data_IF_460277346711
#
_entry.id   IF_460277346711
#
_cell.length_a   1.000
_cell.length_b   1.000
_cell.length_c   1.000
_cell.angle_alpha   90.00
_cell.angle_beta   90.00
_cell.angle_gamma   90.00
#
_symmetry.space_group_name_H-M   'P 1'
#
loop_
_entity.id
_entity.type
_entity.pdbx_description
1 polymer ?
#
# COMPACT_ATOMS: atom_id res chain seq x y z
N UNK A 1 -15.57 -35.25 -42.90
CA UNK A 1 -16.96 -34.97 -42.85
C UNK A 1 -17.16 -34.46 -44.41
N UNK A 2 -18.27 -34.97 -45.31
CA UNK A 2 -18.46 -34.77 -46.56
C UNK A 2 -18.62 -33.32 -46.77
N UNK A 3 -18.54 -32.33 -47.48
CA UNK A 3 -18.54 -31.36 -47.95
C UNK A 3 -20.19 -31.01 -48.21
N UNK A 4 -20.52 -32.65 -49.18
CA UNK A 4 -22.05 -32.31 -49.99
C UNK A 4 -23.42 -32.87 -48.57
N UNK A 5 -22.73 -33.43 -47.13
CA UNK A 5 -23.59 -33.44 -46.45
C UNK A 5 -23.71 -33.00 -44.74
N UNK A 6 -23.50 -31.64 -45.23
CA UNK A 6 -23.14 -30.81 -43.58
C UNK A 6 -24.02 -29.98 -43.97
N UNK A 7 -24.96 -30.21 -42.48
CA UNK A 7 -26.15 -29.67 -42.44
C UNK A 7 -25.47 -27.94 -42.33
N UNK A 8 -27.05 -27.42 -42.87
CA UNK A 8 -27.02 -25.90 -43.51
C UNK A 8 -26.56 -25.78 -44.70
N UNK A 9 -26.32 -26.76 -45.51
CA UNK A 9 -25.57 -26.40 -46.67
C UNK A 9 -27.25 -25.59 -47.68
N UNK A 10 -28.09 -26.10 -47.57
CA UNK A 10 -29.49 -25.64 -48.32
C UNK A 10 -30.03 -24.50 -47.76
N UNK A 11 -30.17 -24.77 -46.38
CA UNK A 11 -30.68 -23.32 -45.55
C UNK A 11 -29.88 -22.84 -44.13
N UNK A 12 -30.33 -22.31 -43.64
CA UNK A 12 -29.70 -21.85 -41.83
C UNK A 12 -30.98 -22.03 -41.12
N UNK A 13 -32.38 -22.64 -42.03
CA UNK A 13 -33.10 -23.25 -41.82
C UNK A 13 -33.38 -24.69 -41.45
N UNK A 14 -32.34 -25.17 -41.61
CA UNK A 14 -32.00 -26.56 -41.09
C UNK A 14 -31.49 -26.76 -39.88
N UNK A 15 -30.40 -25.83 -39.65
CA UNK A 15 -29.90 -25.38 -38.21
C UNK A 15 -30.81 -25.16 -37.35
N UNK A 16 -31.82 -23.94 -37.58
CA UNK A 16 -32.73 -23.73 -36.63
C UNK A 16 -33.92 -24.62 -36.44
N UNK A 17 -34.34 -25.44 -37.17
CA UNK A 17 -35.51 -26.27 -36.61
C UNK A 17 -34.71 -27.82 -36.37
N UNK A 18 -33.48 -27.92 -36.09
CA UNK A 18 -32.49 -29.46 -35.57
C UNK A 18 -33.16 -29.33 -33.85
N UNK A 19 -33.41 -30.53 -33.89
CA UNK A 19 -33.62 -30.76 -32.32
C UNK A 19 -33.03 -30.42 -30.99
N UNK A 20 -31.92 -29.85 -31.05
CA UNK A 20 -31.35 -29.68 -30.23
C UNK A 20 -31.72 -28.21 -29.66
N UNK A 21 -31.75 -27.22 -30.85
CA UNK A 21 -32.68 -25.71 -30.58
C UNK A 21 -34.22 -25.65 -29.73
N UNK A 22 -34.67 -27.06 -29.97
CA UNK A 22 -35.78 -27.10 -29.33
C UNK A 22 -35.65 -27.22 -28.05
N UNK A 23 -35.71 -25.81 -27.64
CA UNK A 23 -35.96 -25.66 -25.92
C UNK A 23 -37.17 -25.77 -24.78
N UNK A 24 -37.34 -25.76 -23.79
CA UNK A 24 -38.24 -25.56 -22.83
C UNK A 24 -38.33 -24.34 -22.39
N UNK A 25 -37.35 -23.63 -22.46
CA UNK A 25 -37.41 -22.10 -22.17
C UNK A 25 -37.54 -21.04 -23.10
N UNK A 26 -38.53 -20.02 -22.89
CA UNK A 26 -39.00 -19.50 -23.84
C UNK A 26 -38.62 -18.41 -25.16
N UNK A 27 -37.42 -19.08 -25.15
CA UNK A 27 -36.37 -18.26 -26.29
C UNK A 27 -36.84 -19.17 -27.73
N UNK A 28 -36.78 -18.17 -28.82
CA UNK A 28 -37.11 -18.03 -29.86
C UNK A 28 -36.04 -17.53 -30.50
N UNK A 29 -35.51 -18.14 -31.89
CA UNK A 29 -34.31 -17.37 -33.03
C UNK A 29 -34.51 -15.92 -33.12
N UNK A 30 -36.04 -15.49 -32.90
CA UNK A 30 -36.43 -14.08 -33.05
C UNK A 30 -36.55 -13.08 -32.08
N UNK A 31 -36.56 -13.57 -30.99
CA UNK A 31 -36.17 -13.08 -29.76
C UNK A 31 -35.18 -12.91 -28.72
N UNK A 32 -34.33 -13.80 -29.39
CA UNK A 32 -33.03 -14.40 -28.50
C UNK A 32 -31.70 -13.74 -28.04
N UNK A 33 -31.73 -12.24 -28.63
CA UNK A 33 -31.36 -11.02 -28.36
C UNK A 33 -31.66 -10.81 -26.71
N UNK A 34 -33.33 -10.57 -26.77
CA UNK A 34 -33.66 -9.95 -26.11
C UNK A 34 -34.18 -10.50 -24.58
N UNK A 35 -33.64 -11.92 -24.77
CA UNK A 35 -34.04 -12.86 -23.82
C UNK A 35 -32.49 -12.48 -22.66
N UNK A 36 -32.50 -12.34 -21.17
CA UNK A 36 -31.89 -12.99 -20.32
C UNK A 36 -30.65 -13.60 -20.84
N UNK A 37 -28.96 -13.10 -20.89
CA UNK A 37 -27.96 -14.26 -21.17
C UNK A 37 -28.03 -15.17 -20.33
N UNK A 38 -27.37 -16.79 -19.92
CA UNK A 38 -27.31 -17.00 -18.96
C UNK A 38 -26.24 -16.75 -17.83
N UNK A 39 -25.20 -15.43 -18.21
CA UNK A 39 -24.12 -14.84 -17.17
C UNK A 39 -24.36 -13.59 -18.07
N UNK A 40 -24.49 -12.81 -17.18
CA UNK A 40 -24.11 -11.25 -17.06
C UNK A 40 -23.09 -10.87 -16.69
N UNK A 41 -21.92 -10.00 -17.46
CA UNK A 41 -20.32 -9.49 -16.62
C UNK A 41 -20.47 -8.82 -15.63
N UNK A 42 -20.44 -9.28 -14.83
CA UNK A 42 -20.05 -7.48 -13.64
C UNK A 42 -18.83 -6.71 -14.09
N UNK A 43 -19.41 -5.40 -14.82
CA UNK A 43 -18.20 -4.45 -14.98
C UNK A 43 -18.48 -3.31 -13.39
N UNK A 44 -17.04 -3.02 -13.70
CA UNK A 44 -16.93 -1.86 -12.88
C UNK A 44 -16.73 -0.30 -13.48
N UNK A 45 -16.86 -0.31 -14.63
CA UNK A 45 -16.71 0.93 -15.91
C UNK A 45 -16.98 0.29 -16.93
N UNK A 46 -16.65 1.15 -17.91
CA UNK A 46 -16.52 1.41 -19.25
C UNK A 46 -15.51 1.25 -19.51
N UNK A 47 -14.52 1.19 -19.07
CA UNK A 47 -12.82 0.88 -19.03
C UNK A 47 -12.48 -0.49 -18.87
N UNK A 48 -13.50 -1.21 -18.23
CA UNK A 48 -12.71 -2.53 -17.24
C UNK A 48 -13.07 -3.73 -18.81
N UNK A 49 -11.43 -4.12 -18.12
CA UNK A 49 -10.96 -5.53 -19.24
C UNK A 49 -10.77 -6.65 -18.46
N UNK A 50 -11.93 -7.06 -17.33
CA UNK A 50 -11.21 -8.26 -16.67
C UNK A 50 -11.79 -9.31 -17.27
N UNK A 51 -12.48 -9.92 -17.99
CA UNK A 51 -12.80 -10.20 -18.97
C UNK A 51 -11.99 -11.02 -20.29
N UNK A 52 -11.10 -9.93 -20.07
CA UNK A 52 -9.71 -10.12 -21.52
C UNK A 52 -8.30 -11.03 -20.59
N UNK A 53 -8.02 -11.81 -21.33
CA UNK A 53 -6.60 -11.90 -20.79
C UNK A 53 -5.74 -11.21 -20.34
N UNK A 54 -4.49 -10.72 -20.05
CA UNK A 54 -3.86 -9.81 -20.23
C UNK A 54 -2.74 -10.49 -21.15
N UNK A 55 -2.05 -9.44 -21.88
CA UNK A 55 -1.01 -9.81 -23.40
C UNK A 55 0.29 -9.89 -22.65
N UNK A 56 1.07 -10.73 -22.81
CA UNK A 56 2.79 -10.91 -23.08
C UNK A 56 3.16 -9.46 -23.70
N UNK A 57 3.65 -8.63 -23.84
CA UNK A 57 4.35 -7.77 -24.33
C UNK A 57 5.29 -8.69 -25.28
N UNK A 58 5.26 -8.39 -26.62
CA UNK A 58 6.30 -8.95 -27.72
C UNK A 58 7.26 -7.89 -27.01
N UNK A 59 8.34 -8.42 -27.24
CA UNK A 59 9.57 -7.83 -27.09
C UNK A 59 10.52 -7.74 -28.33
N UNK A 60 9.84 -7.85 -29.59
CA UNK A 60 10.15 -8.05 -30.66
C UNK A 60 10.53 -6.33 -31.20
N UNK A 61 11.59 -6.01 -31.79
CA UNK A 61 11.46 -4.41 -32.16
C UNK A 61 10.52 -4.12 -33.36
N UNK A 62 9.36 -2.85 -32.76
CA UNK A 62 8.92 -2.50 -34.17
C UNK A 62 9.36 -2.54 -35.10
N UNK A 63 9.13 -3.21 -36.36
CA UNK A 63 9.28 -3.07 -37.64
C UNK A 63 8.89 -2.58 -38.39
N UNK A 64 10.27 -1.69 -38.67
CA UNK A 64 10.26 0.13 -39.40
C UNK A 64 10.17 -0.54 -41.18
N UNK A 65 9.69 0.37 -41.57
CA UNK A 65 10.27 -0.01 -43.65
C UNK A 65 11.12 0.83 -43.81
N UNK A 66 12.36 0.30 -44.38
CA UNK A 66 13.82 0.56 -44.29
C UNK A 66 13.53 2.04 -45.85
N UNK A 67 14.55 2.88 -45.60
CA UNK A 67 14.57 4.05 -46.00
C UNK A 67 14.28 3.78 -47.64
N UNK A 68 13.27 4.54 -48.44
CA UNK A 68 13.40 4.01 -49.98
C UNK A 68 14.17 4.50 -50.73
N UNK A 69 15.60 3.85 -51.36
CA UNK A 69 15.73 4.64 -52.66
C UNK A 69 15.15 5.06 -53.96
N UNK A 70 14.25 4.69 -53.83
CA UNK A 70 12.91 4.97 -55.02
C UNK A 70 11.68 4.54 -54.62
N UNK A 71 10.68 5.25 -55.56
CA UNK A 71 9.26 4.80 -55.26
C UNK A 71 8.99 3.35 -54.69
N UNK A 72 8.76 2.80 -54.19
CA UNK A 72 8.00 1.63 -53.38
C UNK A 72 6.31 1.58 -53.09
N UNK A 73 5.69 2.65 -52.37
CA UNK A 73 4.61 2.51 -53.13
C UNK A 73 4.07 1.69 -51.85
N UNK A 74 4.43 1.24 -50.15
CA UNK A 74 4.26 0.56 -49.38
C UNK A 74 2.75 0.83 -49.03
N UNK A 75 2.41 2.07 -49.15
CA UNK A 75 1.23 2.37 -48.60
C UNK A 75 -0.24 2.69 -49.29
N UNK A 76 0.02 2.35 -50.52
CA UNK A 76 -0.77 1.74 -51.98
C UNK A 76 -2.35 0.53 -51.33
N UNK A 77 -1.83 -0.43 -51.07
CA UNK A 77 -2.35 -1.25 -50.99
C UNK A 77 -4.04 -0.89 -49.17
N UNK A 78 -3.60 0.32 -48.78
CA UNK A 78 -4.28 0.49 -47.28
C UNK A 78 -5.15 2.06 -48.33
N UNK A 79 -4.92 2.22 -49.50
CA UNK A 79 -6.22 3.22 -49.41
C UNK A 79 -7.52 3.04 -49.47
N UNK A 80 -8.44 3.80 -49.04
CA UNK A 80 -9.64 3.71 -49.01
C UNK A 80 -10.02 2.87 -47.74
N UNK A 81 -9.30 2.05 -46.79
CA UNK A 81 -9.09 1.74 -45.43
C UNK A 81 -9.88 2.69 -44.47
N UNK A 82 -9.89 4.29 -44.80
CA UNK A 82 -10.72 4.99 -43.73
C UNK A 82 -12.26 5.04 -43.97
N UNK A 83 -12.47 4.61 -42.94
CA UNK A 83 -14.15 4.75 -42.96
C UNK A 83 -14.94 5.81 -41.83
N UNK A 84 -15.72 6.38 -42.49
CA UNK A 84 -16.54 7.62 -41.58
C UNK A 84 -17.95 7.09 -41.91
N UNK A 85 -18.69 6.75 -40.98
CA UNK A 85 -20.58 6.46 -40.68
C UNK A 85 -20.98 7.58 -41.36
N UNK A 86 -20.37 8.78 -41.14
CA UNK A 86 -21.48 10.12 -41.76
C UNK A 86 -21.49 10.23 -43.55
N UNK A 87 -20.57 9.91 -44.04
CA UNK A 87 -20.47 9.84 -45.76
C UNK A 87 -21.71 9.06 -46.08
N UNK A 88 -22.68 8.07 -44.99
CA UNK A 88 -23.71 7.51 -45.46
C UNK A 88 -25.47 8.96 -45.68
N UNK A 89 -24.95 9.97 -45.03
CA UNK A 89 -26.07 10.49 -45.02
C UNK A 89 -25.97 11.94 -45.93
N UNK A 90 -24.93 11.59 -46.67
CA UNK A 90 -24.59 12.50 -47.70
C UNK A 90 -25.53 12.19 -49.41
N UNK A 91 -25.63 10.67 -49.20
CA UNK A 91 -25.29 10.11 -50.56
C UNK A 91 -27.24 10.40 -51.21
N UNK A 92 -28.18 11.00 -50.06
CA UNK A 92 -29.72 10.97 -50.74
C UNK A 92 -29.81 12.60 -51.38
N UNK A 93 -29.31 13.60 -51.34
CA UNK A 93 -29.86 14.57 -52.37
C UNK A 93 -29.24 15.15 -53.37
N UNK A 94 -29.77 14.22 -54.42
CA UNK A 94 -30.14 14.67 -55.65
C UNK A 94 -31.19 15.20 -56.33
N UNK A 95 -31.16 16.36 -56.39
CA UNK A 95 -32.65 17.22 -56.52
C UNK A 95 -33.16 17.05 -58.13
N UNK A 96 -33.73 16.43 -58.40
CA UNK A 96 -34.43 16.00 -59.71
C UNK A 96 -35.50 17.15 -60.08
N UNK A 97 -34.75 18.50 -61.22
CA UNK A 97 -35.78 19.75 -61.87
C UNK A 97 -36.16 18.75 -62.67
N UNK A 98 -37.75 18.74 -62.73
CA UNK A 98 -39.02 18.22 -63.67
C UNK A 98 -39.83 19.01 -63.22
N UNK A 99 -40.29 20.62 -63.71
CA UNK A 99 -41.52 20.72 -63.88
C UNK A 99 -41.35 22.40 -64.51
N UNK A 100 -41.13 22.53 -65.54
CA UNK A 100 -41.70 23.21 -66.79
C UNK A 100 -41.67 23.66 -68.06
N UNK A 101 -43.23 23.22 -68.27
CA UNK A 101 -43.64 24.00 -69.18
C UNK A 101 -45.62 23.95 -69.36
N UNK A 102 -45.73 25.13 -68.79
CA UNK A 102 -47.20 25.70 -68.94
C UNK A 102 -47.16 26.92 -69.95
N UNK A 103 -48.29 26.59 -70.96
CA UNK A 103 -48.38 27.88 -72.01
C UNK A 103 -48.87 29.33 -71.15
N UNK A 104 -48.50 30.46 -71.81
CA UNK A 104 -49.39 31.47 -71.05
C UNK A 104 -50.10 31.65 -71.86
N UNK A 105 -51.42 32.11 -70.96
CA UNK A 105 -52.56 32.55 -72.03
C UNK A 105 -52.95 34.08 -70.94
N UNK A 106 -52.99 35.35 -71.66
CA UNK A 106 -52.71 36.27 -71.52
C UNK A 106 -53.66 36.85 -70.42
N UNK A 107 -54.86 36.39 -70.10
CA UNK A 107 -55.62 36.87 -69.02
C UNK A 107 -55.82 36.11 -67.54
N UNK A 108 -54.33 34.97 -67.89
CA UNK A 108 -54.06 34.41 -66.05
C UNK A 108 -53.12 35.39 -65.71
N UNK A 109 -52.36 36.30 -66.40
CA UNK A 109 -51.43 36.99 -66.41
C UNK A 109 -51.68 37.76 -64.78
N UNK A 110 -52.77 38.12 -64.86
CA UNK A 110 -52.92 39.53 -63.41
C UNK A 110 -53.29 38.50 -62.51
N UNK A 111 -53.95 37.44 -62.72
CA UNK A 111 -54.39 36.62 -61.41
C UNK A 111 -52.78 35.50 -60.86
N UNK A 112 -52.08 35.52 -61.74
CA UNK A 112 -50.79 35.16 -61.41
C UNK A 112 -49.80 36.22 -60.71
N UNK A 113 -49.88 37.41 -61.54
CA UNK A 113 -49.19 38.71 -60.72
C UNK A 113 -49.46 38.55 -59.40
N UNK A 114 -50.93 39.26 -59.50
CA UNK A 114 -51.59 39.22 -57.69
C UNK A 114 -50.88 37.75 -57.05
N UNK A 115 -50.91 36.63 -57.40
CA UNK A 115 -50.88 35.36 -56.55
C UNK A 115 -48.77 35.04 -56.15
N UNK A 116 -48.07 36.14 -57.44
CA UNK A 116 -46.63 36.04 -57.34
C UNK A 116 -46.49 37.01 -56.57
N UNK A 117 -47.26 38.46 -56.32
CA UNK A 117 -47.08 39.29 -55.09
C UNK A 117 -47.55 39.00 -53.54
N UNK A 118 -48.87 37.85 -53.40
CA UNK A 118 -48.90 37.20 -52.02
C UNK A 118 -47.88 36.42 -52.01
N UNK A 119 -47.36 35.48 -52.46
CA UNK A 119 -45.87 34.80 -52.33
C UNK A 119 -45.10 35.73 -51.89
N UNK A 120 -44.44 36.27 -52.59
CA UNK A 120 -43.45 37.43 -52.15
C UNK A 120 -44.21 38.08 -51.03
N UNK A 121 -44.82 38.54 -50.21
CA UNK A 121 -45.11 38.95 -49.12
C UNK A 121 -44.99 38.08 -48.43
N UNK A 122 -45.30 36.94 -48.60
CA UNK A 122 -45.04 35.38 -47.76
C UNK A 122 -43.55 35.12 -47.13
N UNK A 123 -43.13 35.38 -48.34
CA UNK A 123 -41.36 34.67 -48.69
C UNK A 123 -40.76 36.13 -47.48
N UNK A 124 -41.16 37.38 -47.91
CA UNK A 124 -40.39 38.56 -47.35
C UNK A 124 -40.66 38.40 -45.50
N UNK A 125 -42.35 37.48 -44.84
CA UNK A 125 -42.00 37.69 -43.77
C UNK A 125 -41.62 36.48 -43.24
N UNK A 126 -41.01 35.45 -44.11
CA UNK A 126 -40.32 33.78 -43.74
C UNK A 126 -39.26 34.44 -43.40
N UNK A 127 -38.75 35.35 -44.47
CA UNK A 127 -36.85 35.99 -44.44
C UNK A 127 -36.90 36.58 -42.94
N UNK A 128 -38.00 37.63 -42.88
CA UNK A 128 -37.64 38.26 -41.80
C UNK A 128 -37.59 37.75 -40.01
N UNK A 129 -38.59 36.51 -40.31
CA UNK A 129 -38.41 35.60 -38.98
C UNK A 129 -37.46 34.92 -38.91
N UNK A 130 -37.03 33.80 -40.20
CA UNK A 130 -35.60 33.14 -39.66
C UNK A 130 -34.69 34.38 -39.74
N UNK A 131 -34.43 35.37 -40.23
CA UNK A 131 -33.49 36.54 -39.79
C UNK A 131 -33.32 36.73 -38.22
N UNK A 132 -34.83 36.82 -37.60
CA UNK A 132 -35.10 37.41 -36.20
C UNK A 132 -34.20 35.87 -35.47
N UNK A 133 -34.68 34.39 -35.85
CA UNK A 133 -34.53 33.29 -35.43
C UNK A 133 -32.84 33.08 -35.47
N UNK A 134 -32.14 33.77 -36.60
CA UNK A 134 -30.64 33.39 -36.45
C UNK A 134 -30.27 33.88 -35.37
N UNK A 135 -30.50 35.22 -35.62
CA UNK A 135 -30.18 36.23 -34.45
C UNK A 135 -29.87 35.85 -32.97
N UNK A 136 -31.01 35.27 -32.61
CA UNK A 136 -31.55 34.48 -31.36
C UNK A 136 -29.95 33.47 -31.02
N UNK A 137 -30.27 32.54 -32.06
CA UNK A 137 -29.62 31.03 -31.72
C UNK A 137 -27.96 31.93 -31.97
N UNK A 138 -27.28 32.94 -32.87
CA UNK A 138 -26.15 33.12 -32.56
C UNK A 138 -25.76 33.87 -31.82
N UNK A 139 -26.20 34.57 -30.68
CA UNK A 139 -26.40 34.72 -29.13
C UNK A 139 -26.23 33.79 -28.52
N UNK A 140 -27.34 32.52 -28.27
CA UNK A 140 -27.07 31.61 -27.59
C UNK A 140 -26.17 30.77 -28.00
N UNK A 141 -25.74 30.40 -28.83
CA UNK A 141 -23.82 30.11 -29.50
C UNK A 141 -23.03 30.55 -28.42
N UNK A 142 -23.06 31.96 -28.48
CA UNK A 142 -21.83 32.75 -28.08
C UNK A 142 -22.05 32.77 -26.89
N UNK A 143 -23.25 32.76 -25.99
CA UNK A 143 -23.12 32.37 -24.62
C UNK A 143 -22.66 30.37 -24.19
N UNK A 144 -22.89 29.95 -24.84
CA UNK A 144 -22.54 28.32 -24.53
C UNK A 144 -21.40 28.30 -25.04
N UNK A 145 -20.92 29.00 -26.11
CA UNK A 145 -18.78 29.03 -26.28
C UNK A 145 -18.66 29.70 -25.04
N UNK A 146 -18.65 30.79 -24.70
CA UNK A 146 -18.17 31.07 -23.28
C UNK A 146 -17.99 30.38 -22.04
N UNK A 147 -19.46 29.59 -21.84
CA UNK A 147 -19.59 28.86 -20.94
C UNK A 147 -18.62 27.49 -21.03
N UNK A 148 -18.73 27.26 -22.37
CA UNK A 148 -17.61 26.23 -22.42
C UNK A 148 -16.64 26.20 -22.54
N UNK A 149 -15.92 27.22 -22.68
CA UNK A 149 -14.79 28.32 -22.31
C UNK A 149 -14.34 27.87 -21.06
N UNK A 150 -15.16 28.73 -19.85
CA UNK A 150 -15.47 29.03 -18.52
C UNK A 150 -15.12 27.33 -17.91
N UNK A 151 -15.92 26.23 -18.49
CA UNK A 151 -15.50 25.05 -17.94
C UNK A 151 -14.37 24.52 -18.11
N UNK A 152 -14.17 24.73 -19.52
CA UNK A 152 -12.26 24.12 -19.64
C UNK A 152 -11.73 24.63 -19.04
N UNK A 153 -11.23 25.86 -18.59
CA UNK A 153 -10.81 26.48 -17.51
C UNK A 153 -10.58 25.87 -16.19
N UNK A 154 -11.88 25.99 -15.90
CA UNK A 154 -12.22 25.20 -14.43
C UNK A 154 -11.98 23.46 -14.46
N UNK A 155 -11.71 22.87 -15.38
CA UNK A 155 -11.03 22.02 -15.71
C UNK A 155 -9.69 21.46 -15.92
N UNK A 156 -9.03 22.47 -16.11
CA UNK A 156 -7.69 22.72 -16.13
C UNK A 156 -7.04 23.11 -14.60
N UNK A 157 -7.76 23.78 -13.93
CA UNK A 157 -7.91 24.10 -12.56
C UNK A 157 -7.77 22.92 -11.76
N UNK A 158 -8.32 21.94 -12.09
CA UNK A 158 -9.18 20.73 -10.99
C UNK A 158 -7.91 19.98 -11.17
N UNK A 159 -7.72 19.45 -12.94
CA UNK A 159 -6.64 18.65 -12.88
C UNK A 159 -5.16 18.86 -12.44
N UNK A 160 -5.20 20.15 -12.32
CA UNK A 160 -3.51 20.73 -11.77
C UNK A 160 -3.51 20.37 -10.18
N UNK A 161 -4.77 21.10 -9.41
CA UNK A 161 -4.90 20.49 -8.16
C UNK A 161 -4.71 19.53 -7.74
N UNK A 162 -5.58 18.31 -8.50
CA UNK A 162 -5.50 16.89 -8.20
C UNK A 162 -4.08 16.13 -8.51
N UNK A 163 -3.07 16.93 -9.23
CA UNK A 163 -2.02 16.50 -9.42
C UNK A 163 -0.82 16.51 -8.69
N UNK A 164 -1.04 17.70 -8.03
CA UNK A 164 -0.80 18.15 -6.82
C UNK A 164 -0.77 17.77 -5.16
N UNK A 165 -2.01 17.58 -5.15
CA UNK A 165 -2.56 16.48 -4.34
C UNK A 165 -2.22 15.42 -4.41
N UNK A 166 -2.16 14.75 -5.30
CA UNK A 166 -1.35 13.50 -5.93
C UNK A 166 -0.14 13.28 -5.12
N UNK A 167 0.83 14.56 -5.33
CA UNK A 167 2.30 14.65 -5.47
C UNK A 167 2.20 14.75 -3.80
N UNK A 168 1.60 15.33 -2.99
CA UNK A 168 1.76 15.97 -1.74
C UNK A 168 1.19 14.62 -0.77
N UNK A 169 0.24 13.81 -1.49
CA UNK A 169 0.00 13.01 -0.36
C UNK A 169 0.97 11.23 -0.85
N UNK A 170 1.53 11.37 -1.74
CA UNK A 170 2.79 10.51 -1.65
C UNK A 170 3.88 10.82 -0.94
N UNK A 171 4.10 12.32 -0.72
CA UNK A 171 5.48 12.49 -0.29
C UNK A 171 4.92 12.77 1.15
N UNK A 172 3.86 12.78 1.49
CA UNK A 172 3.27 12.10 2.86
C UNK A 172 3.54 10.93 3.60
N UNK A 173 3.47 10.10 2.27
CA UNK A 173 3.51 8.62 2.84
C UNK A 173 4.89 8.30 3.11
N UNK A 174 5.78 8.83 1.83
CA UNK A 174 7.34 8.93 2.40
C UNK A 174 7.98 9.34 3.65
N UNK A 175 7.16 10.23 4.19
CA UNK A 175 8.07 10.61 5.08
C UNK A 175 7.12 9.88 6.58
N UNK A 176 6.02 9.35 6.70
CA UNK A 176 5.64 8.60 7.64
C UNK A 176 6.06 7.33 7.70
N UNK A 177 6.43 6.39 6.50
CA UNK A 177 7.59 5.51 6.35
C UNK A 177 8.56 5.47 7.28
N UNK A 178 9.21 6.85 6.54
CA UNK A 178 10.88 6.77 7.34
C UNK A 178 10.43 7.56 9.26
N UNK A 179 9.46 7.88 9.23
CA UNK A 179 9.53 7.90 10.97
C UNK A 179 9.19 6.70 11.60
N UNK A 180 8.12 5.57 10.58
CA UNK A 180 8.00 4.30 10.74
C UNK A 180 9.24 3.83 11.23
N UNK A 181 9.78 3.66 10.53
CA UNK A 181 11.18 2.97 10.33
C UNK A 181 11.91 3.31 11.54
N UNK A 182 12.61 4.76 11.81
CA UNK A 182 13.21 5.43 12.52
C UNK A 182 12.19 5.23 14.24
N UNK A 183 10.64 4.81 14.48
CA UNK A 183 10.32 4.29 15.69
C UNK A 183 10.47 2.96 15.66
N UNK A 184 10.76 2.28 14.70
CA UNK A 184 11.41 0.63 14.69
C UNK A 184 12.34 0.27 15.66
N UNK A 185 13.80 0.86 14.76
CA UNK A 185 14.33 1.31 15.40
C UNK A 185 14.93 1.48 16.70
N UNK A 186 14.43 2.87 17.04
CA UNK A 186 14.36 3.11 18.54
C UNK A 186 13.71 2.22 19.46
N UNK A 187 12.64 1.52 19.24
CA UNK A 187 11.94 0.71 19.95
C UNK A 187 13.32 -0.77 19.68
N UNK A 188 13.43 -1.29 19.16
CA UNK A 188 14.76 -2.18 18.84
C UNK A 188 15.48 -2.05 20.10
N UNK A 189 16.09 -0.34 20.19
CA UNK A 189 17.38 -0.22 21.15
C UNK A 189 16.96 0.07 22.67
N UNK A 190 15.91 0.32 22.39
CA UNK A 190 14.80 0.63 24.04
C UNK A 190 15.13 -0.81 24.80
N UNK A 191 14.64 -1.84 23.52
CA UNK A 191 14.42 -3.36 24.14
C UNK A 191 15.53 -3.84 24.63
N UNK A 192 16.49 -3.74 23.52
CA UNK A 192 17.99 -3.82 24.02
C UNK A 192 18.71 -3.16 25.30
N UNK A 193 18.43 -2.11 25.54
CA UNK A 193 18.46 -1.33 26.83
C UNK A 193 17.91 -1.75 27.52
N UNK A 194 16.52 -2.10 27.74
CA UNK A 194 16.10 -2.70 29.09
C UNK A 194 16.56 -3.93 29.33
N UNK A 195 17.02 -4.73 28.11
CA UNK A 195 17.01 -5.92 28.12
C UNK A 195 18.65 -5.82 28.98
N UNK A 196 19.64 -5.19 28.99
CA UNK A 196 20.72 -4.55 29.82
C UNK A 196 20.77 -4.18 30.43
N UNK A 197 19.42 -3.53 31.04
CA UNK A 197 19.79 -2.89 32.65
C UNK A 197 18.74 -3.32 33.38
N UNK A 198 18.05 -4.74 33.23
CA UNK A 198 17.80 -6.39 33.99
C UNK A 198 18.61 -6.89 33.98
N UNK A 199 19.82 -7.09 32.94
CA UNK A 199 21.06 -7.92 33.32
C UNK A 199 22.16 -7.46 34.49
N UNK A 200 21.71 -5.86 34.29
CA UNK A 200 22.90 -5.68 35.34
C UNK A 200 22.25 -5.52 36.56
N UNK A 201 20.83 -5.29 37.02
CA UNK A 201 20.22 -5.55 37.88
C UNK A 201 20.23 -7.03 38.60
N UNK A 202 20.28 -8.01 37.68
CA UNK A 202 20.44 -9.22 38.15
C UNK A 202 22.00 -9.21 39.06
N UNK A 203 22.88 -8.72 37.94
CA UNK A 203 24.36 -9.02 38.48
C UNK A 203 24.15 -8.27 39.76
N UNK A 204 24.00 -7.13 40.02
CA UNK A 204 24.23 -6.00 41.10
C UNK A 204 23.82 -7.01 42.36
N UNK A 205 22.37 -7.78 42.17
CA UNK A 205 21.46 -8.45 43.56
C UNK A 205 22.30 -9.32 43.55
N UNK A 206 23.46 -10.48 42.58
CA UNK A 206 23.85 -11.69 43.07
C UNK A 206 25.05 -11.03 43.93
N UNK A 207 25.63 -10.03 43.31
CA UNK A 207 27.02 -9.73 43.62
C UNK A 207 26.92 -9.11 45.06
N UNK A 208 25.30 -8.25 46.00
CA UNK A 208 25.17 -8.06 46.83
C UNK A 208 25.62 -8.95 47.46
N UNK A 209 24.16 -10.05 47.43
CA UNK A 209 24.22 -11.39 48.18
C UNK A 209 25.34 -12.11 48.39
N UNK A 210 26.12 -12.37 47.55
CA UNK A 210 27.85 -12.97 47.85
C UNK A 210 28.47 -12.17 48.62
N UNK A 211 28.59 -10.78 48.64
CA UNK A 211 28.68 -9.85 49.57
C UNK A 211 28.36 -9.80 50.84
N UNK A 212 27.12 -10.00 51.13
CA UNK A 212 26.65 -10.40 52.21
C UNK A 212 27.00 -11.87 53.29
N UNK A 213 27.08 -12.55 52.37
CA UNK A 213 27.75 -14.14 52.53
C UNK A 213 28.74 -13.98 53.32
N UNK A 214 29.92 -13.36 52.22
CA UNK A 214 31.63 -13.07 52.87
C UNK A 214 31.23 -12.49 53.87
N UNK A 215 30.35 -11.23 54.05
CA UNK A 215 30.19 -10.59 55.39
C UNK A 215 29.82 -11.01 56.68
N UNK A 216 29.03 -12.28 56.50
CA UNK A 216 28.99 -13.05 57.50
C UNK A 216 29.65 -13.90 57.90
N UNK A 217 30.42 -14.69 56.69
CA UNK A 217 31.48 -15.48 57.18
C UNK A 217 32.81 -14.54 57.62
N UNK A 218 33.00 -13.47 57.48
CA UNK A 218 34.21 -12.47 58.41
C UNK A 218 33.45 -12.39 59.88
N UNK A 219 32.15 -11.71 59.80
CA UNK A 219 31.71 -11.51 61.61
C UNK A 219 32.13 -13.20 62.45
N UNK A 220 31.73 -14.33 61.40
CA UNK A 220 31.41 -15.81 62.34
C UNK A 220 33.22 -15.69 62.57
N UNK A 221 34.10 -15.51 61.75
CA UNK A 221 35.44 -16.03 61.72
C UNK A 221 36.04 -14.68 62.99
N UNK A 222 35.90 -13.24 63.11
CA UNK A 222 36.16 -12.36 63.90
C UNK A 222 35.58 -12.88 65.56
N UNK A 223 34.65 -13.59 65.70
CA UNK A 223 34.00 -14.23 66.65
C UNK A 223 34.85 -15.05 67.20
N UNK A 224 35.18 -16.14 66.47
CA UNK A 224 36.06 -17.06 66.52
C UNK A 224 37.49 -16.44 67.10
N UNK A 225 38.22 -15.74 66.34
CA UNK A 225 39.68 -15.05 66.14
C UNK A 225 39.54 -14.60 68.17
N UNK A 226 38.37 -13.18 68.08
CA UNK A 226 38.15 -13.29 70.03
C UNK A 226 37.93 -13.75 70.80
N UNK A 227 36.96 -15.02 70.55
CA UNK A 227 36.90 -16.28 71.93
C UNK A 227 38.33 -17.17 71.92
N UNK A 228 39.33 -17.08 70.54
CA UNK A 228 40.43 -18.08 71.05
C UNK A 228 41.44 -16.78 71.49
N UNK A 229 41.47 -15.57 71.42
CA UNK A 229 42.32 -14.64 72.18
C UNK A 229 41.86 -14.70 73.87
N UNK A 230 40.59 -14.50 73.84
CA UNK A 230 39.98 -14.86 75.53
C UNK A 230 40.43 -16.22 76.18
N UNK A 231 40.34 -17.36 75.36
CA UNK A 231 40.83 -18.18 75.77
C UNK A 231 42.55 -18.07 76.16
N UNK A 232 43.31 -17.86 75.35
CA UNK A 232 44.53 -17.43 74.79
C UNK A 232 44.98 -16.99 75.99
N UNK A 233 44.24 -15.55 76.38
CA UNK A 233 44.63 -14.22 77.46
C UNK A 233 44.21 -15.25 78.96
N UNK A 234 43.22 -15.76 79.09
CA UNK A 234 42.84 -17.40 80.75
C UNK A 234 44.36 -17.98 80.22
N UNK A 235 45.01 -18.69 79.71
CA UNK A 235 45.79 -20.07 79.88
C UNK A 235 46.89 -18.92 79.82
N UNK A 236 47.19 -18.16 79.37
CA UNK A 236 48.72 -16.87 79.79
C UNK A 236 48.60 -16.38 81.17
N UNK A 237 47.59 -16.37 81.80
CA UNK A 237 47.23 -15.89 83.31
C UNK A 237 47.41 -17.15 84.16
N UNK A 238 46.92 -18.10 83.66
CA UNK A 238 47.06 -19.52 84.57
C UNK A 238 48.42 -20.03 84.34
N UNK A 239 49.33 -19.60 83.51
CA UNK A 239 50.40 -20.22 83.46
C UNK A 239 51.52 -19.07 84.14
N UNK A 240 51.22 -18.08 83.80
CA UNK A 240 51.67 -16.79 85.31
C UNK A 240 51.53 -17.48 86.49
N UNK A 241 50.42 -18.15 87.09
CA UNK A 241 49.83 -18.20 88.25
C UNK A 241 50.71 -19.42 88.73
N UNK A 242 50.71 -20.60 87.61
CA UNK A 242 51.46 -21.55 87.66
C UNK A 242 53.28 -21.49 87.90
N UNK A 243 53.46 -19.99 87.24
CA UNK A 243 54.94 -19.72 87.80
C UNK A 243 55.48 -19.69 88.69
N UNK A 244 54.37 -18.60 89.23
CA UNK A 244 54.68 -18.24 90.59
C UNK A 244 54.66 -19.58 91.61
N UNK A 245 53.31 -19.81 91.47
CA UNK A 245 53.31 -21.13 92.31
C UNK A 245 54.28 -22.23 92.54
N UNK A 246 55.17 -22.57 91.35
CA UNK A 246 56.90 -23.18 91.37
C UNK A 246 57.71 -22.83 91.56
N UNK A 247 57.52 -20.84 91.61
CA UNK A 247 59.30 -20.71 92.70
C UNK A 247 58.47 -20.39 93.64
N UNK A 248 57.38 -20.22 94.37
CA UNK A 248 56.98 -20.07 95.99
C UNK A 248 57.68 -21.66 96.53
N UNK A 249 56.88 -22.60 95.49
CA UNK A 249 57.37 -24.38 95.82
C UNK A 249 59.07 -24.61 95.91
N UNK A 250 59.54 -23.49 94.90
CA UNK A 250 60.90 -23.79 94.91
C UNK A 250 61.44 -23.26 95.96
N UNK A 251 61.25 -22.05 96.21
CA UNK A 251 61.97 -21.39 97.75
C UNK A 251 61.53 -22.41 99.18
N UNK A 252 60.29 -22.88 99.37
CA UNK A 252 59.96 -23.38 99.96
C UNK A 252 60.88 -24.79 100.54
N UNK A 253 60.74 -25.18 99.11
CA UNK A 253 62.12 -26.72 98.98
C UNK A 253 63.70 -25.87 99.37
N UNK A 254 63.80 -24.77 99.42
CA UNK A 254 65.38 -24.63 99.13
C UNK A 254 65.35 -24.37 100.89
N UNK A 255 64.58 -24.03 101.39
CA UNK A 255 64.53 -23.45 102.81
C UNK A 255 63.97 -24.71 103.81
N UNK A 256 63.44 -25.63 103.50
CA UNK A 256 63.50 -27.19 104.06
C UNK A 256 64.69 -27.96 103.96
N UNK A 257 65.26 -27.91 102.61
CA UNK A 257 66.45 -28.20 102.19
C UNK A 257 67.85 -27.63 103.09
N UNK A 258 68.10 -26.48 103.83
CA UNK A 258 68.47 -25.61 104.59
C UNK A 258 68.37 -26.20 106.23
N UNK A 259 67.05 -26.69 106.40
CA UNK A 259 67.01 -26.86 107.58
C UNK A 259 67.16 -28.26 108.18
N UNK A 260 66.88 -29.16 107.21
CA UNK A 260 67.52 -30.60 107.04
C UNK A 260 69.04 -30.15 106.94
N UNK A 261 69.78 -29.88 106.22
CA UNK A 261 70.84 -29.52 106.71
C UNK A 261 71.66 -28.64 107.48
N UNK A 262 70.69 -27.95 108.38
CA UNK A 262 71.32 -27.44 109.75
C UNK A 262 70.98 -28.30 110.75
N UNK A 263 69.75 -29.02 110.75
CA UNK A 263 69.60 -30.23 112.07
C UNK A 263 70.43 -31.24 111.68
N UNK A 264 70.81 -31.69 110.34
CA UNK A 264 72.21 -32.79 110.26
C UNK A 264 73.39 -32.31 111.02
N UNK A 265 73.57 -31.22 110.62
CA UNK A 265 75.12 -29.96 111.26
C UNK A 265 74.29 -30.37 113.03
N UNK A 266 73.39 -29.98 113.52
CA UNK A 266 73.21 -30.10 114.98
C UNK A 266 73.26 -32.14 115.64
N UNK A 267 73.11 -33.24 114.48
CA UNK A 267 73.38 -34.20 115.12
C UNK A 267 74.49 -34.30 114.79
N UNK A 268 75.81 -33.95 113.89
CA UNK A 268 76.71 -34.29 114.07
C UNK A 268 77.67 -33.61 115.32
N UNK A 269 77.13 -32.42 115.58
CA UNK A 269 78.08 -32.02 117.03
C UNK A 269 77.20 -32.48 118.38
N UNK A 270 76.14 -33.47 118.47
CA UNK A 270 75.70 -34.48 119.69
C UNK A 270 76.21 -35.10 119.67
N UNK A 271 77.33 -35.97 118.89
CA UNK A 271 78.21 -37.17 119.04
C UNK A 271 79.63 -36.92 119.58
#
# INVERSE_FOLDING_TARGET
>A
CDRTKRLGRNSVDEIKNHPFFINSEQWTFDNLRDMAPPVVPELTGDDDTSNFDDYEKDETPEEVFPVPNSFVGNHLPFIGFTYNSDYQLLTSDAVDNKALNAIIDSKNINAQVIKLESLLEQEKSNVDTLEAKQRILLAQLETIAQRESDLREEATKYEKENTLLKHNCKELQRKAECESEKRKNTEKLLTELKKRYEEEQNKRTREMNNNQQHNDKIHVLEKQVNEMQEKLKVETENCQRLRKQANELTMAKSSSELKVTEYQTMLQTLQ
#
